data_IF_113457773477
#
_entry.id   IF_113457773477
#
_cell.length_a   1.000
_cell.length_b   1.000
_cell.length_c   1.000
_cell.angle_alpha   90.00
_cell.angle_beta   90.00
_cell.angle_gamma   90.00
#
_symmetry.space_group_name_H-M   'P 1'
#
loop_
_entity.id
_entity.type
_entity.pdbx_description
1 polymer ?
#
# COMPACT_ATOMS: atom_id res chain seq x y z
N UNK A 1 -92.78 -29.54 38.87
CA UNK A 1 -91.81 -30.68 38.28
C UNK A 1 -90.54 -30.37 38.88
N UNK A 2 -89.55 -31.02 39.62
CA UNK A 2 -88.67 -30.67 40.54
C UNK A 2 -87.21 -31.16 39.12
N UNK A 3 -86.29 -30.72 38.95
CA UNK A 3 -85.21 -30.89 38.39
C UNK A 3 -84.05 -30.50 39.10
N UNK A 4 -83.35 -31.56 39.77
CA UNK A 4 -82.26 -31.42 40.34
C UNK A 4 -80.38 -31.41 39.77
N UNK A 5 -80.19 -30.14 39.96
CA UNK A 5 -78.59 -29.91 39.91
C UNK A 5 -78.08 -30.97 40.76
N UNK A 6 -76.78 -30.90 39.64
CA UNK A 6 -75.65 -31.83 40.16
C UNK A 6 -74.38 -30.79 40.07
N UNK A 7 -73.70 -30.60 41.04
CA UNK A 7 -72.57 -30.34 41.07
C UNK A 7 -71.28 -30.89 40.66
N UNK A 8 -70.63 -30.25 39.96
CA UNK A 8 -69.61 -31.02 39.74
C UNK A 8 -68.60 -30.24 40.25
N UNK A 9 -67.69 -30.66 41.22
CA UNK A 9 -66.16 -30.15 41.44
C UNK A 9 -65.04 -30.39 40.52
N UNK A 10 -64.53 -29.17 39.58
CA UNK A 10 -63.32 -29.23 38.35
C UNK A 10 -62.61 -28.62 39.91
N UNK A 11 -61.43 -29.47 39.66
CA UNK A 11 -60.00 -28.92 40.15
C UNK A 11 -59.44 -28.55 39.11
N UNK A 12 -58.87 -27.25 39.01
CA UNK A 12 -58.26 -26.42 38.68
C UNK A 12 -56.47 -26.58 38.92
N UNK A 13 -56.14 -27.82 38.23
CA UNK A 13 -53.92 -27.94 38.62
C UNK A 13 -53.33 -26.89 38.38
N UNK A 14 -53.33 -25.92 39.12
CA UNK A 14 -52.18 -24.25 38.13
C UNK A 14 -50.97 -24.92 38.27
N UNK A 15 -50.61 -25.39 37.31
CA UNK A 15 -49.08 -25.53 36.78
C UNK A 15 -48.26 -24.33 37.09
N UNK A 16 -47.18 -24.03 37.81
CA UNK A 16 -46.39 -22.76 38.01
C UNK A 16 -45.66 -23.19 36.84
N UNK A 17 -45.20 -22.87 35.70
CA UNK A 17 -44.25 -22.88 35.29
C UNK A 17 -43.09 -22.06 35.77
N UNK A 18 -42.01 -22.94 36.41
CA UNK A 18 -40.59 -22.41 36.63
C UNK A 18 -39.94 -21.92 35.18
N UNK A 19 -39.69 -20.58 34.71
CA UNK A 19 -39.13 -20.18 33.52
C UNK A 19 -37.83 -19.58 33.98
N UNK A 20 -37.10 -21.16 33.96
CA UNK A 20 -35.23 -20.84 34.47
C UNK A 20 -34.78 -19.57 33.47
N UNK A 21 -34.10 -18.57 34.25
CA UNK A 21 -33.31 -17.11 33.39
C UNK A 21 -32.01 -17.84 33.10
N UNK A 22 -32.07 -18.17 32.04
CA UNK A 22 -30.87 -18.14 31.11
C UNK A 22 -29.73 -17.14 31.44
N UNK A 23 -28.78 -17.45 31.95
CA UNK A 23 -27.34 -16.25 32.37
C UNK A 23 -27.37 -15.94 30.61
N UNK A 24 -27.47 -14.73 30.60
CA UNK A 24 -26.86 -13.82 29.37
C UNK A 24 -25.42 -14.22 29.21
N UNK A 25 -24.88 -14.38 28.38
CA UNK A 25 -23.79 -14.74 28.00
C UNK A 25 -23.17 -13.72 27.15
N UNK A 26 -22.35 -12.65 28.39
CA UNK A 26 -21.85 -11.97 27.67
C UNK A 26 -21.12 -12.16 27.13
N UNK A 27 -21.09 -11.67 25.49
CA UNK A 27 -20.20 -11.63 24.81
C UNK A 27 -18.86 -11.65 24.94
N UNK A 28 -17.69 -12.61 24.92
CA UNK A 28 -16.85 -11.93 24.68
C UNK A 28 -16.08 -11.58 23.68
N UNK A 29 -15.77 -10.53 23.30
CA UNK A 29 -14.98 -9.44 22.55
C UNK A 29 -13.94 -10.18 22.86
N UNK A 30 -13.87 -10.58 21.54
CA UNK A 30 -12.14 -11.00 21.00
C UNK A 30 -11.29 -9.61 21.10
N UNK A 31 -10.92 -9.52 21.74
CA UNK A 31 -10.03 -8.42 21.39
C UNK A 31 -8.85 -8.35 20.54
N UNK A 32 -8.85 -7.26 19.40
CA UNK A 32 -8.13 -7.57 18.30
C UNK A 32 -6.83 -7.23 18.63
N UNK A 33 -5.71 -8.07 18.34
CA UNK A 33 -4.52 -8.21 18.97
C UNK A 33 -3.86 -6.69 18.07
N UNK A 34 -3.68 -6.23 19.53
CA UNK A 34 -2.81 -4.19 18.82
C UNK A 34 -2.12 -4.60 17.51
N UNK A 35 -1.77 -3.93 16.67
CA UNK A 35 -1.32 -2.99 15.89
C UNK A 35 0.08 -2.59 16.47
N UNK A 36 1.04 -2.98 16.57
CA UNK A 36 2.11 -2.25 17.43
C UNK A 36 3.33 -1.92 16.09
N UNK A 37 4.21 -0.73 16.51
CA UNK A 37 5.61 -0.50 15.50
C UNK A 37 6.37 -1.88 16.00
N UNK A 38 6.70 -2.32 16.68
CA UNK A 38 7.46 -3.79 16.84
C UNK A 38 6.81 -4.99 16.49
N UNK A 39 5.20 -5.24 16.31
CA UNK A 39 4.68 -5.93 15.57
C UNK A 39 3.56 -5.67 14.36
N UNK A 40 4.07 -4.77 13.40
CA UNK A 40 3.65 -3.84 12.89
C UNK A 40 2.34 -5.11 11.63
N UNK A 41 3.02 -6.21 11.57
CA UNK A 41 1.92 -7.15 10.60
C UNK A 41 1.40 -8.20 11.48
N UNK A 42 0.54 -8.97 10.93
CA UNK A 42 -0.09 -9.86 11.24
C UNK A 42 -1.47 -9.68 12.54
N UNK A 43 -1.93 -8.52 13.12
CA UNK A 43 -3.16 -8.43 13.98
C UNK A 43 -3.99 -8.38 13.60
N UNK A 44 -4.32 -8.19 11.80
CA UNK A 44 -5.58 -8.54 11.71
C UNK A 44 -4.87 -9.74 10.10
N UNK A 45 -4.10 -10.15 10.21
CA UNK A 45 -4.21 -12.11 8.96
C UNK A 45 -5.45 -12.41 9.24
N UNK A 46 -5.99 -13.01 8.59
CA UNK A 46 -7.53 -14.10 8.28
C UNK A 46 -8.76 -12.89 7.95
N UNK A 47 -8.29 -11.68 8.47
CA UNK A 47 -9.62 -10.81 8.07
C UNK A 47 -9.77 -10.07 6.31
N UNK A 48 -10.99 -9.85 6.00
CA UNK A 48 -11.45 -9.22 4.75
C UNK A 48 -10.77 -7.77 5.39
N UNK A 49 -9.61 -7.52 4.35
CA UNK A 49 -9.38 -6.21 4.19
C UNK A 49 -9.65 -4.84 3.78
N UNK A 50 -9.78 -4.10 5.00
CA UNK A 50 -10.52 -2.47 4.99
C UNK A 50 -9.44 -1.67 4.67
N UNK A 51 -8.72 -1.65 3.47
CA UNK A 51 -7.56 -0.60 3.28
C UNK A 51 -8.59 0.27 2.43
N UNK A 52 -8.06 1.84 3.11
CA UNK A 52 -8.57 2.83 2.74
C UNK A 52 -7.59 3.39 1.57
N UNK A 53 -5.90 3.23 1.75
CA UNK A 53 -5.05 3.74 1.97
C UNK A 53 -3.70 3.12 1.42
N UNK A 54 -3.51 2.98 0.32
CA UNK A 54 -2.20 2.69 -0.48
C UNK A 54 -0.56 3.60 -0.34
N UNK A 55 0.42 2.98 0.42
CA UNK A 55 1.52 4.07 0.23
C UNK A 55 2.52 3.33 -0.21
N UNK A 56 2.75 3.48 -1.61
CA UNK A 56 4.33 2.86 -2.61
C UNK A 56 5.73 3.97 -2.01
N UNK A 57 6.54 3.08 -1.65
CA UNK A 57 7.79 3.53 -1.51
C UNK A 57 8.72 3.08 -3.07
N UNK A 58 9.24 3.88 -3.52
CA UNK A 58 10.19 3.49 -4.63
C UNK A 58 11.34 3.65 -4.48
N UNK A 59 12.24 3.14 -4.26
CA UNK A 59 14.03 3.01 -4.04
C UNK A 59 14.34 2.77 -5.50
N UNK A 60 15.57 2.64 -6.10
CA UNK A 60 16.63 2.83 -7.34
C UNK A 60 17.47 1.60 -7.12
N UNK A 61 17.64 1.14 -8.67
CA UNK A 61 18.94 0.36 -9.13
C UNK A 61 19.17 -0.94 -8.24
N UNK A 62 18.71 -1.25 -8.12
CA UNK A 62 19.39 -2.70 -6.99
C UNK A 62 18.42 -3.97 -6.56
N UNK A 63 19.22 -5.03 -7.06
CA UNK A 63 18.77 -6.38 -7.31
C UNK A 63 18.18 -6.76 -5.86
N UNK A 64 17.29 -7.67 -5.89
CA UNK A 64 16.97 -8.35 -3.92
C UNK A 64 18.05 -8.62 -3.17
N UNK A 65 19.32 -9.00 -3.29
CA UNK A 65 20.70 -8.96 -2.33
C UNK A 65 20.82 -7.89 -1.81
N UNK A 66 20.28 -6.70 -2.45
CA UNK A 66 20.70 -5.58 -1.40
C UNK A 66 20.12 -5.62 -0.02
N UNK A 67 18.86 -6.10 0.30
CA UNK A 67 18.33 -6.55 1.26
C UNK A 67 19.03 -6.84 2.83
N UNK A 68 19.88 -7.99 2.41
CA UNK A 68 21.16 -8.47 3.08
C UNK A 68 21.83 -7.29 3.79
N UNK A 69 22.33 -5.79 2.94
CA UNK A 69 22.67 -4.65 3.50
C UNK A 69 22.29 -3.70 3.92
N UNK A 70 20.20 -3.76 4.25
CA UNK A 70 19.80 -2.77 5.01
C UNK A 70 18.90 -3.63 6.06
N UNK A 71 19.93 -3.23 7.54
CA UNK A 71 19.26 -4.15 8.21
C UNK A 71 17.48 -4.05 8.98
N UNK A 72 17.34 -2.94 8.55
CA UNK A 72 16.05 -2.31 9.03
C UNK A 72 15.10 -2.99 7.88
N UNK A 73 15.26 -3.04 6.58
CA UNK A 73 14.28 -3.73 5.63
C UNK A 73 14.34 -5.22 5.50
N UNK A 74 15.83 -5.40 5.92
CA UNK A 74 15.77 -6.86 6.15
C UNK A 74 15.20 -7.56 7.15
N UNK A 75 14.60 -6.82 8.28
CA UNK A 75 14.05 -7.45 9.16
C UNK A 75 12.63 -6.99 9.54
N UNK A 76 12.71 -5.89 8.45
CA UNK A 76 11.01 -5.57 8.19
C UNK A 76 9.88 -7.16 7.45
N UNK A 77 11.04 -7.03 6.44
CA UNK A 77 11.05 -8.42 5.29
C UNK A 77 10.89 -9.43 5.95
N UNK A 78 11.70 -9.65 7.10
CA UNK A 78 11.37 -11.07 7.59
C UNK A 78 10.55 -10.95 8.97
N UNK A 79 9.83 -10.23 9.21
CA UNK A 79 8.85 -9.88 10.11
C UNK A 79 7.44 -9.36 9.75
N UNK A 80 7.00 -9.35 8.16
CA UNK A 80 6.27 -8.61 7.68
C UNK A 80 5.93 -9.72 6.37
N UNK A 81 6.09 -9.10 4.82
CA UNK A 81 5.68 -10.00 4.02
C UNK A 81 7.00 -9.80 2.81
N UNK A 82 7.90 -10.75 1.85
CA UNK A 82 8.29 -10.36 0.57
C UNK A 82 7.53 -11.08 -0.40
N UNK A 83 8.12 -10.92 -1.71
CA UNK A 83 7.80 -11.42 -2.58
C UNK A 83 9.40 -12.78 -3.17
N UNK A 84 9.33 -13.71 -3.13
CA UNK A 84 10.53 -14.10 -3.81
C UNK A 84 11.72 -14.13 -5.22
N UNK A 85 9.76 -13.99 -5.96
CA UNK A 85 10.64 -13.50 -7.44
C UNK A 85 9.21 -12.38 -8.07
N UNK A 86 9.62 -10.96 -8.02
CA UNK A 86 10.03 -9.92 -7.89
C UNK A 86 10.31 -9.24 -9.52
N UNK A 87 9.94 -8.71 -10.08
CA UNK A 87 10.42 -7.83 -11.34
C UNK A 87 10.15 -6.91 -11.60
N UNK A 88 11.41 -6.38 -11.95
CA UNK A 88 11.31 -4.98 -12.98
C UNK A 88 10.86 -5.21 -14.28
N UNK A 89 10.20 -4.56 -14.80
CA UNK A 89 9.68 -4.43 -16.21
C UNK A 89 10.50 -4.26 -17.56
N UNK A 90 11.54 -3.58 -17.63
CA UNK A 90 12.47 -2.82 -18.12
C UNK A 90 13.60 -2.12 -17.52
N UNK A 91 14.66 -1.42 -18.75
CA UNK A 91 15.22 -0.22 -17.96
C UNK A 91 15.59 1.05 -18.80
N UNK A 92 15.72 1.91 -18.49
CA UNK A 92 15.88 2.80 -17.31
C UNK A 92 14.96 3.02 -16.71
N UNK A 93 15.03 3.77 -15.26
CA UNK A 93 13.87 3.58 -14.46
C UNK A 93 12.63 4.54 -14.56
N UNK A 94 12.36 5.38 -15.66
CA UNK A 94 11.14 6.16 -15.82
C UNK A 94 9.99 5.27 -16.29
N UNK A 95 10.17 4.50 -17.62
CA UNK A 95 9.07 3.26 -18.13
C UNK A 95 9.19 2.77 -16.92
N UNK A 96 9.75 2.30 -16.05
CA UNK A 96 9.26 1.34 -14.62
C UNK A 96 8.01 1.88 -14.12
N UNK A 97 8.45 3.15 -13.55
CA UNK A 97 7.62 3.92 -12.59
C UNK A 97 6.21 4.62 -13.79
N UNK A 98 5.99 4.69 -14.75
CA UNK A 98 5.13 4.45 -15.61
C UNK A 98 4.12 3.62 -15.73
N UNK A 99 5.12 2.23 -16.09
CA UNK A 99 4.53 0.58 -16.14
C UNK A 99 3.56 0.43 -14.44
N UNK A 100 4.73 0.76 -13.46
CA UNK A 100 3.97 0.65 -12.22
C UNK A 100 2.62 1.39 -11.62
N UNK A 101 2.41 2.24 -12.32
CA UNK A 101 1.49 3.34 -12.24
C UNK A 101 0.41 3.57 -13.36
N UNK A 102 0.41 2.91 -13.90
CA UNK A 102 -0.55 2.89 -15.82
C UNK A 102 -0.72 1.61 -16.18
N UNK A 103 0.17 0.61 -15.91
CA UNK A 103 0.37 -1.02 -16.69
C UNK A 103 0.15 -0.66 -17.89
N UNK A 104 0.95 0.64 -18.73
CA UNK A 104 1.17 0.77 -20.08
C UNK A 104 2.70 1.31 -20.23
N UNK A 105 3.83 1.13 -21.12
CA UNK A 105 4.91 2.56 -20.82
C UNK A 105 4.51 3.09 -22.87
N UNK A 106 4.27 4.11 -22.71
CA UNK A 106 3.84 4.89 -24.13
C UNK A 106 5.53 5.02 -24.53
N UNK A 107 5.40 4.80 -26.34
CA UNK A 107 6.57 4.52 -27.14
C UNK A 107 7.49 5.66 -26.82
N UNK A 108 7.03 6.95 -26.78
CA UNK A 108 7.84 8.18 -26.06
C UNK A 108 8.26 8.49 -25.23
N UNK A 109 7.97 7.36 -24.05
CA UNK A 109 8.94 7.20 -22.44
C UNK A 109 9.59 5.61 -22.67
N UNK A 110 9.28 4.83 -23.81
CA UNK A 110 10.29 3.66 -23.61
C UNK A 110 11.23 3.63 -23.93
N UNK A 111 12.32 2.87 -23.05
CA UNK A 111 13.69 2.86 -23.24
C UNK A 111 14.29 3.99 -22.96
N UNK A 112 13.91 5.19 -22.05
CA UNK A 112 14.67 6.50 -21.55
C UNK A 112 14.45 7.32 -20.46
N UNK A 113 15.12 7.99 -19.50
CA UNK A 113 14.71 9.19 -18.84
C UNK A 113 14.69 9.91 -19.31
N UNK A 114 13.80 10.78 -19.76
CA UNK A 114 13.78 12.26 -19.76
C UNK A 114 12.68 13.31 -18.90
N UNK A 115 12.84 14.31 -19.29
CA UNK A 115 11.66 15.55 -18.34
C UNK A 115 10.62 15.55 -18.97
N UNK A 116 9.47 15.74 -18.10
CA UNK A 116 8.22 15.71 -18.78
C UNK A 116 7.73 17.05 -19.78
N UNK A 117 7.68 16.68 -20.86
CA UNK A 117 7.48 17.55 -22.28
C UNK A 117 7.27 16.85 -23.33
N UNK A 118 7.06 17.37 -24.48
CA UNK A 118 6.84 16.65 -25.75
C UNK A 118 6.39 15.59 -25.73
N UNK A 119 7.08 14.33 -26.16
CA UNK A 119 7.05 12.64 -26.41
C UNK A 119 7.00 12.15 -25.29
N UNK A 120 7.72 12.98 -24.31
CA UNK A 120 7.98 12.31 -23.30
C UNK A 120 6.77 12.38 -21.73
N UNK A 121 5.32 12.43 -22.31
CA UNK A 121 4.26 12.56 -21.42
C UNK A 121 3.43 11.02 -22.00
N UNK A 122 2.34 10.70 -20.70
CA UNK A 122 1.64 9.61 -21.00
C UNK A 122 0.03 10.24 -21.52
N UNK A 123 -0.56 10.00 -22.09
CA UNK A 123 -1.85 10.37 -22.09
C UNK A 123 -2.92 8.74 -21.43
N UNK A 124 -2.34 7.84 -21.32
CA UNK A 124 -3.19 6.61 -19.75
C UNK A 124 -3.53 7.03 -19.07
N UNK A 125 -4.62 6.10 -18.42
CA UNK A 125 -5.00 6.35 -17.56
C UNK A 125 -4.19 5.75 -16.60
N UNK A 126 -4.19 6.09 -15.38
CA UNK A 126 -3.04 5.96 -14.23
C UNK A 126 -3.61 6.12 -12.43
N UNK A 127 -3.17 5.31 -11.60
CA UNK A 127 -3.59 4.61 -10.40
C UNK A 127 -4.11 6.27 -10.01
N UNK A 128 -3.14 6.96 -9.98
CA UNK A 128 -3.28 8.83 -9.97
C UNK A 128 -4.89 9.62 -9.86
N UNK A 129 -5.22 9.06 -11.19
CA UNK A 129 -6.57 9.22 -11.80
C UNK A 129 -7.71 8.46 -11.70
N UNK A 130 -7.41 7.16 -11.06
CA UNK A 130 -8.49 6.44 -10.32
C UNK A 130 -9.08 6.72 -8.98
N UNK A 131 -8.26 7.42 -8.22
CA UNK A 131 -8.18 8.03 -6.76
C UNK A 131 -9.20 9.38 -6.82
N UNK A 132 -10.00 9.85 -8.06
CA UNK A 132 -10.91 10.84 -8.20
C UNK A 132 -10.00 12.31 -7.14
N UNK A 133 -8.68 12.39 -6.94
CA UNK A 133 -7.83 13.44 -6.52
C UNK A 133 -7.79 13.08 -5.34
N UNK A 134 -7.90 11.56 -4.59
CA UNK A 134 -7.57 11.14 -3.43
C UNK A 134 -5.70 10.62 -3.93
N UNK A 135 -4.79 11.50 -3.79
CA UNK A 135 -3.11 10.95 -4.20
C UNK A 135 -2.57 12.01 -3.82
N UNK A 136 -1.33 11.94 -3.79
CA UNK A 136 -0.24 12.49 -3.72
C UNK A 136 1.10 11.87 -3.91
N UNK A 137 2.33 12.22 -4.32
CA UNK A 137 3.22 12.02 -4.53
C UNK A 137 4.32 13.59 -2.99
N UNK A 138 4.73 12.37 -2.55
CA UNK A 138 5.77 13.26 -1.78
C UNK A 138 7.53 12.85 -2.27
N UNK A 139 8.37 13.89 -2.53
CA UNK A 139 8.80 13.74 -3.30
C UNK A 139 10.35 14.89 -2.29
N UNK A 140 11.65 13.57 -1.51
CA UNK A 140 12.67 14.50 -0.85
C UNK A 140 13.06 15.28 -1.91
N UNK A 141 13.79 16.21 -1.34
CA UNK A 141 14.60 17.42 -1.57
C UNK A 141 14.32 17.88 -2.99
N UNK A 142 13.00 17.90 -2.95
CA UNK A 142 11.32 18.60 -4.02
C UNK A 142 11.86 20.19 -3.76
N UNK A 143 12.33 21.18 -4.16
CA UNK A 143 12.28 22.81 -3.84
C UNK A 143 10.85 23.35 -4.28
N UNK A 144 9.83 22.56 -4.78
CA UNK A 144 8.83 23.51 -5.42
C UNK A 144 7.91 22.83 -5.70
N UNK A 145 6.21 23.04 -5.79
CA UNK A 145 5.22 21.76 -5.88
C UNK A 145 5.17 21.69 -7.42
N UNK A 146 5.15 20.58 -7.62
CA UNK A 146 4.92 20.08 -9.16
C UNK A 146 6.20 20.34 -10.07
N UNK A 147 7.26 20.14 -8.89
CA UNK A 147 9.08 20.72 -9.73
C UNK A 147 8.88 19.09 -11.41
N UNK A 148 9.17 20.00 -12.34
CA UNK A 148 9.26 19.30 -13.92
C UNK A 148 10.57 18.68 -14.20
N UNK A 149 11.24 19.54 -13.81
CA UNK A 149 13.12 19.56 -13.70
C UNK A 149 13.32 18.93 -12.73
N UNK A 150 14.77 17.69 -13.19
CA UNK A 150 15.55 17.36 -12.16
C UNK A 150 16.57 18.55 -11.63
N UNK A 151 16.79 18.69 -10.46
CA UNK A 151 17.29 19.88 -9.35
C UNK A 151 18.49 19.35 -8.66
N UNK A 152 19.67 19.28 -8.30
CA UNK A 152 20.15 18.39 -7.70
C UNK A 152 20.02 17.07 -6.91
N UNK A 153 19.43 16.94 -5.32
CA UNK A 153 19.00 15.45 -5.63
C UNK A 153 17.70 15.03 -5.67
N UNK A 154 16.66 15.48 -6.21
CA UNK A 154 15.88 15.76 -6.69
C UNK A 154 15.72 15.22 -8.20
N UNK A 155 15.41 14.05 -8.30
CA UNK A 155 15.00 13.45 -9.93
C UNK A 155 13.40 13.06 -10.56
N UNK A 156 13.34 13.97 -11.12
CA UNK A 156 11.97 14.17 -11.99
C UNK A 156 11.57 12.81 -12.60
N UNK A 157 12.64 12.26 -13.10
CA UNK A 157 12.28 10.73 -13.47
C UNK A 157 11.88 9.92 -12.50
N UNK A 158 12.51 9.92 -11.24
CA UNK A 158 11.92 8.97 -10.26
C UNK A 158 10.39 9.37 -9.59
N UNK A 159 9.61 10.51 -10.48
CA UNK A 159 8.41 10.35 -9.87
C UNK A 159 7.17 10.20 -11.44
N UNK A 160 6.41 9.58 -11.13
CA UNK A 160 5.39 9.27 -12.29
C UNK A 160 4.20 10.35 -12.44
N UNK A 161 3.78 11.34 -11.62
CA UNK A 161 2.62 11.99 -12.15
C UNK A 161 3.02 13.20 -12.75
N UNK A 162 3.68 13.75 -12.80
CA UNK A 162 4.05 15.12 -13.80
C UNK A 162 4.07 14.61 -14.93
N UNK A 163 4.12 13.05 -15.50
CA UNK A 163 4.02 12.54 -16.82
C UNK A 163 2.95 12.35 -17.46
N UNK A 164 1.88 11.77 -16.63
CA UNK A 164 0.77 12.19 -17.17
C UNK A 164 -0.52 13.39 -16.94
N UNK A 165 -0.66 13.39 -18.62
CA UNK A 165 -1.71 14.53 -19.18
C UNK A 165 -2.75 14.84 -18.44
N UNK A 166 -3.03 13.67 -17.97
CA UNK A 166 -4.99 13.70 -17.45
C UNK A 166 -5.14 14.38 -15.93
N UNK A 167 -3.69 13.82 -15.29
CA UNK A 167 -3.86 15.17 -13.89
C UNK A 167 -3.11 15.87 -13.75
N UNK A 168 -2.60 16.41 -14.92
CA UNK A 168 -1.92 17.77 -14.80
C UNK A 168 -2.29 18.99 -14.14
N UNK A 169 -3.62 19.40 -14.36
CA UNK A 169 -4.18 20.39 -13.47
C UNK A 169 -3.88 20.43 -12.02
N UNK A 170 -3.91 18.57 -11.86
CA UNK A 170 -3.75 18.26 -9.93
C UNK A 170 -2.63 18.59 -9.25
N UNK A 171 -1.67 18.30 -10.76
CA UNK A 171 -0.35 18.19 -10.40
C UNK A 171 0.54 18.97 -9.17
N UNK A 172 0.12 20.36 -9.02
CA UNK A 172 0.68 21.34 -7.63
C UNK A 172 -0.10 21.33 -6.62
N UNK A 173 -1.25 20.49 -6.78
CA UNK A 173 -1.80 20.56 -5.02
C UNK A 173 -1.19 19.08 -4.54
N UNK A 174 -1.08 18.16 -5.29
CA UNK A 174 -0.45 16.94 -5.08
C UNK A 174 0.67 16.20 -5.15
N UNK A 175 1.61 16.71 -6.06
CA UNK A 175 3.06 16.39 -5.94
C UNK A 175 3.34 17.45 -5.38
N UNK A 176 4.47 16.81 -3.84
CA UNK A 176 4.55 18.21 -3.13
C UNK A 176 6.15 17.53 -2.49
N UNK A 177 6.66 18.29 -1.70
CA UNK A 177 8.11 18.51 -0.70
C UNK A 177 7.57 17.11 -0.18
N UNK A 178 8.72 16.15 0.14
CA UNK A 178 8.66 15.19 1.26
C UNK A 178 8.15 16.07 2.58
N UNK A 179 9.00 16.75 2.60
CA UNK A 179 8.90 17.57 4.09
C UNK A 179 7.87 18.91 4.28
N UNK A 180 7.23 19.04 4.88
CA UNK A 180 6.87 20.53 5.09
C UNK A 180 5.85 20.61 5.72
N UNK A 181 5.86 21.98 6.75
CA UNK A 181 4.94 22.27 8.59
C UNK A 181 3.37 21.72 8.04
N UNK A 182 2.45 21.94 6.86
CA UNK A 182 1.24 21.59 6.50
C UNK A 182 0.65 20.59 5.53
N UNK A 183 1.87 20.00 4.71
CA UNK A 183 1.15 19.25 3.84
C UNK A 183 2.38 18.25 3.52
N UNK A 184 3.53 18.31 4.47
CA UNK A 184 4.00 17.10 4.17
C UNK A 184 3.89 15.75 4.61
N UNK A 185 4.45 14.53 4.65
CA UNK A 185 3.70 13.42 4.82
C UNK A 185 3.99 13.31 6.33
N UNK A 186 5.04 13.77 7.46
CA UNK A 186 4.55 13.83 8.48
C UNK A 186 3.14 14.56 8.94
N UNK A 187 3.37 15.75 8.53
CA UNK A 187 2.17 16.23 9.05
C UNK A 187 0.62 16.25 8.38
N UNK A 188 0.74 15.08 7.26
CA UNK A 188 -0.29 14.49 7.21
C UNK A 188 -1.22 12.90 8.26
N UNK A 189 0.17 12.69 8.39
CA UNK A 189 0.48 10.70 9.14
C UNK A 189 -0.14 11.70 10.40
N UNK A 190 0.22 12.56 11.38
CA UNK A 190 -0.15 13.23 12.10
C UNK A 190 -1.62 13.97 12.19
N UNK A 191 -2.38 14.16 11.02
CA UNK A 191 -3.88 14.70 10.95
C UNK A 191 -4.54 13.72 10.39
N UNK A 192 -3.94 12.41 10.24
CA UNK A 192 -4.87 11.65 10.33
C UNK A 192 -5.43 11.46 8.94
N UNK A 193 -4.45 12.14 7.74
CA UNK A 193 -5.48 12.56 6.22
C UNK A 193 -4.45 12.00 5.02
N UNK A 194 -4.31 10.61 5.07
CA UNK A 194 -3.09 9.72 4.02
C UNK A 194 -4.55 9.86 2.92
N UNK A 195 -3.81 10.00 2.08
CA UNK A 195 -4.86 10.18 0.43
C UNK A 195 -5.12 8.33 0.43
N UNK A 196 -6.00 8.00 -0.70
CA UNK A 196 -6.33 6.31 -1.18
C UNK A 196 -4.88 5.92 -1.50
N UNK A 197 -3.92 6.92 -2.84
CA UNK A 197 -2.78 6.66 -2.92
C UNK A 197 -1.57 7.80 -3.41
N UNK A 198 -0.37 6.90 -2.31
CA UNK A 198 0.33 7.98 -1.80
C UNK A 198 1.78 6.85 -2.26
N UNK A 199 2.76 7.61 -3.22
CA UNK A 199 3.67 7.50 -3.64
C UNK A 199 4.75 8.64 -2.83
N UNK A 200 6.02 7.73 -2.42
CA UNK A 200 6.94 7.95 -1.32
C UNK A 200 7.96 8.06 -2.35
N UNK A 201 8.91 9.14 -2.60
CA UNK A 201 10.19 8.97 -3.40
C UNK A 201 11.15 9.70 -2.70
N UNK A 202 12.00 9.13 -2.21
CA UNK A 202 13.40 9.31 -2.22
C UNK A 202 14.03 10.36 -2.71
N UNK A 203 15.36 11.12 -2.23
CA UNK A 203 16.23 11.44 -3.52
C UNK A 203 17.36 10.71 -3.61
N UNK A 204 17.92 11.40 -5.16
CA UNK A 204 19.09 10.31 -5.75
C UNK A 204 19.99 9.41 -4.76
N UNK A 205 20.38 9.55 -3.50
CA UNK A 205 20.95 9.75 -2.72
C UNK A 205 20.45 8.31 -1.42
N UNK A 206 19.09 8.74 -1.16
CA UNK A 206 18.24 8.22 -0.10
C UNK A 206 17.74 7.23 -1.01
N UNK A 207 17.36 6.76 -2.24
CA UNK A 207 16.86 5.80 -3.28
C UNK A 207 17.78 5.09 -3.34
N UNK A 208 19.16 5.71 -3.36
CA UNK A 208 20.41 4.23 -3.92
C UNK A 208 20.55 4.51 -5.19
N UNK A 209 19.96 5.16 -5.76
CA UNK A 209 20.38 5.37 -6.92
C UNK A 209 22.18 5.56 -7.16
N UNK A 210 22.07 6.87 -6.53
CA UNK A 210 23.83 7.09 -6.49
C UNK A 210 24.71 6.48 -5.31
N UNK A 211 24.26 5.41 -5.26
CA UNK A 211 25.15 4.38 -4.30
C UNK A 211 24.98 4.33 -2.62
N UNK A 212 24.33 4.95 -1.97
CA UNK A 212 23.76 5.35 -0.34
C UNK A 212 23.22 4.18 -0.01
N UNK A 213 23.48 2.66 -0.06
CA UNK A 213 22.56 1.55 0.24
C UNK A 213 21.88 1.93 2.02
N UNK A 214 22.87 1.95 2.80
CA UNK A 214 22.94 2.74 4.49
C UNK A 214 21.70 3.94 4.58
N UNK A 215 21.63 4.64 3.24
CA UNK A 215 20.87 6.16 3.50
C UNK A 215 19.39 5.61 3.09
N UNK A 216 19.33 4.69 1.98
CA UNK A 216 18.14 4.11 2.14
C UNK A 216 17.44 3.18 2.85
N UNK A 217 18.44 2.96 3.94
CA UNK A 217 17.76 2.09 5.25
C UNK A 217 17.61 2.60 6.09
N UNK A 218 18.00 4.01 6.42
CA UNK A 218 17.72 4.92 7.55
C UNK A 218 16.25 5.68 7.02
N UNK A 219 16.27 6.02 5.50
CA UNK A 219 14.83 6.36 4.72
C UNK A 219 13.92 5.78 5.19
N UNK A 220 13.79 4.16 5.10
CA UNK A 220 12.80 3.23 5.18
C UNK A 220 12.18 3.44 6.58
N UNK A 221 13.51 3.26 7.77
CA UNK A 221 13.48 3.58 9.12
C UNK A 221 12.53 4.41 9.27
N UNK A 222 13.16 5.38 9.02
CA UNK A 222 11.86 6.37 9.35
C UNK A 222 10.67 7.16 9.01
N UNK A 223 10.37 6.52 7.68
CA UNK A 223 9.57 7.11 6.87
C UNK A 223 8.24 5.71 7.15
N UNK A 224 8.48 4.28 7.40
CA UNK A 224 7.85 3.05 7.66
C UNK A 224 7.63 3.30 8.46
N UNK A 225 8.40 3.53 9.80
CA UNK A 225 8.75 3.85 11.00
C UNK A 225 7.55 4.72 11.54
N UNK A 226 6.98 6.11 10.69
CA UNK A 226 6.31 6.94 10.83
C UNK A 226 4.51 6.37 10.62
N UNK A 227 4.78 5.61 9.12
CA UNK A 227 3.58 5.59 8.74
C UNK A 227 2.98 4.29 10.11
N UNK A 228 4.07 3.69 10.34
CA UNK A 228 2.89 2.16 11.06
C UNK A 228 2.79 2.39 12.37
N UNK A 229 2.99 3.95 13.10
CA UNK A 229 2.66 4.34 14.48
C UNK A 229 1.36 5.38 14.18
N UNK A 230 1.26 5.31 12.60
CA UNK A 230 0.01 6.59 12.57
C UNK A 230 -1.32 5.91 13.47
N UNK A 231 -1.89 6.78 13.08
CA UNK A 231 -3.28 6.39 13.56
C UNK A 231 -3.95 5.59 12.37
N UNK A 232 -4.27 5.87 11.27
CA UNK A 232 -4.94 4.80 10.24
C UNK A 232 -4.32 3.88 10.23
N UNK A 233 -2.74 3.69 10.25
CA UNK A 233 -2.34 2.18 10.04
C UNK A 233 -2.39 0.95 11.08
N UNK A 234 -3.03 1.99 12.48
CA UNK A 234 -3.03 0.80 13.29
C UNK A 234 -4.75 0.36 13.55
N UNK A 235 -5.34 0.88 12.73
CA UNK A 235 -6.64 0.66 12.48
C UNK A 235 -7.02 -0.25 11.36
N UNK A 236 -5.66 -0.77 10.64
CA UNK A 236 -5.92 -1.23 9.19
C UNK A 236 -6.27 -0.55 8.08
N UNK A 237 -6.26 0.50 8.47
CA UNK A 237 -6.53 1.58 6.95
C UNK A 237 -5.43 1.13 6.07
N UNK A 238 -4.20 1.10 6.20
CA UNK A 238 -2.77 1.08 5.47
C UNK A 238 -2.44 -0.08 4.94
N UNK A 239 -2.16 0.17 3.71
CA UNK A 239 -1.13 -1.04 3.07
C UNK A 239 0.05 -0.85 2.44
N UNK A 240 1.40 -0.64 2.89
CA UNK A 240 2.55 -0.25 2.40
C UNK A 240 3.59 -1.00 1.67
N UNK A 241 4.29 -0.62 0.52
CA UNK A 241 4.93 -1.22 -0.36
C UNK A 241 6.24 -0.81 -0.21
N UNK A 242 7.26 -1.36 -0.53
CA UNK A 242 8.23 -0.75 -0.81
C UNK A 242 9.33 -1.86 -1.98
N UNK A 243 9.62 -1.29 -2.55
CA UNK A 243 10.26 -2.10 -3.88
C UNK A 243 10.96 -0.76 -4.58
N UNK A 244 12.00 -1.47 -5.76
CA UNK A 244 12.98 -1.07 -6.37
C UNK A 244 12.32 -0.78 -7.75
N UNK A 245 12.64 0.13 -8.42
CA UNK A 245 12.20 0.36 -9.95
C UNK A 245 12.61 -0.35 -10.84
N UNK A 246 14.21 -1.33 -10.62
CA UNK A 246 15.05 -1.23 -11.40
C UNK A 246 16.20 -2.36 -10.89
N UNK A 247 16.60 -3.15 -11.62
CA UNK A 247 18.13 -3.76 -10.66
C UNK A 247 19.53 -3.03 -11.59
N UNK A 248 20.32 -3.06 -10.78
CA UNK A 248 21.73 -2.99 -11.88
C UNK A 248 22.11 -3.22 -12.81
N UNK A 249 21.75 -4.17 -13.70
CA UNK A 249 22.07 -4.28 -14.71
C UNK A 249 22.50 -5.71 -14.68
N UNK A 250 22.58 -6.08 -13.48
CA UNK A 250 23.31 -7.44 -13.06
C UNK A 250 22.57 -8.65 -12.74
N UNK A 251 21.40 -8.74 -12.46
CA UNK A 251 19.94 -10.25 -12.19
C UNK A 251 19.26 -10.00 -12.55
N UNK A 252 18.88 -10.07 -13.97
CA UNK A 252 17.75 -9.60 -14.74
C UNK A 252 16.81 -9.27 -14.16
N UNK A 253 16.77 -7.88 -13.79
CA UNK A 253 15.62 -7.24 -12.97
C UNK A 253 14.69 -8.06 -12.01
N UNK A 254 15.85 -8.91 -11.41
CA UNK A 254 15.04 -9.44 -10.52
C UNK A 254 15.26 -8.60 -8.78
N UNK A 255 14.38 -7.98 -8.39
CA UNK A 255 14.14 -6.17 -7.57
C UNK A 255 13.52 -6.82 -5.86
N UNK A 256 13.59 -6.64 -5.14
CA UNK A 256 12.79 -6.80 -3.81
C UNK A 256 11.41 -5.95 -3.83
N UNK A 257 10.38 -7.03 -3.00
CA UNK A 257 9.36 -5.69 -2.71
C UNK A 257 9.50 -6.65 -1.13
N UNK A 258 8.67 -5.66 -0.67
CA UNK A 258 8.66 -5.73 0.94
C UNK A 258 7.32 -5.01 1.11
N UNK A 259 6.72 -5.75 1.61
CA UNK A 259 5.02 -5.66 2.05
C UNK A 259 4.75 -5.34 4.01
N UNK A 260 3.79 -4.41 4.10
CA UNK A 260 3.61 -4.07 5.32
C UNK A 260 2.56 -3.95 5.63
N UNK A 261 1.94 -4.96 6.50
CA UNK A 261 0.09 -4.40 6.55
C UNK A 261 -0.51 -5.53 7.63
N UNK A 262 -1.24 -4.61 8.37
CA UNK A 262 -1.37 -5.39 9.49
C UNK A 262 -2.19 -6.82 9.11
N UNK A 263 -3.27 -7.14 7.91
CA UNK A 263 -3.17 -8.37 7.29
C UNK A 263 -2.38 -9.29 6.63
N UNK A 264 -1.25 -8.79 6.35
CA UNK A 264 -0.48 -9.78 6.09
C UNK A 264 0.40 -10.91 7.19
N UNK A 265 0.32 -12.22 7.06
CA UNK A 265 0.74 -13.27 7.50
C UNK A 265 2.45 -12.70 8.17
N UNK A 266 2.88 -12.95 9.48
CA UNK A 266 4.16 -12.79 9.72
C UNK A 266 5.29 -13.65 9.50
N UNK A 267 5.99 -12.97 8.68
CA UNK A 267 7.44 -14.10 7.59
C UNK A 267 6.77 -14.16 6.48
N UNK A 268 5.73 -13.82 5.97
CA UNK A 268 5.05 -14.52 4.68
C UNK A 268 5.92 -14.45 3.25
N UNK A 269 6.17 -15.30 2.33
CA UNK A 269 7.35 -15.16 1.47
C UNK A 269 6.23 -15.77 0.26
N UNK A 270 5.52 -14.30 -0.48
CA UNK A 270 4.85 -15.11 -1.77
C UNK A 270 5.74 -15.46 -3.01
N UNK A 271 5.52 -16.53 -3.69
CA UNK A 271 6.02 -17.59 -4.32
C UNK A 271 5.28 -17.11 -5.71
N UNK A 272 5.94 -17.22 -6.61
CA UNK A 272 5.24 -17.04 -8.03
C UNK A 272 6.61 -15.41 -8.83
N UNK A 273 6.00 -16.15 -10.01
CA UNK A 273 7.33 -14.80 -11.15
C UNK A 273 6.25 -13.49 -10.75
N UNK A 274 6.01 -12.54 -10.30
CA UNK A 274 5.55 -11.19 -9.92
C UNK A 274 6.59 -10.11 -10.61
N UNK A 275 5.81 -8.87 -11.06
CA UNK A 275 6.09 -7.88 -12.15
C UNK A 275 5.70 -7.03 -11.35
N UNK A 276 5.87 -5.31 -11.82
CA UNK A 276 5.61 -4.03 -12.04
C UNK A 276 3.69 -3.89 -12.13
N UNK A 277 3.40 -4.52 -13.15
CA UNK A 277 2.10 -5.12 -13.35
C UNK A 277 1.09 -6.16 -12.30
N UNK A 278 1.73 -6.80 -11.80
CA UNK A 278 0.94 -7.85 -10.70
C UNK A 278 1.09 -6.32 -9.13
N UNK A 279 1.96 -5.50 -9.13
CA UNK A 279 1.85 -4.62 -8.43
C UNK A 279 1.03 -3.91 -8.03
N UNK A 280 1.09 -3.22 -9.25
CA UNK A 280 0.07 -2.20 -9.81
C UNK A 280 -1.57 -2.80 -9.64
N UNK A 281 -1.50 -4.26 -10.24
CA UNK A 281 -2.96 -5.30 -10.27
C UNK A 281 -4.05 -5.36 -8.31
N UNK A 282 -2.37 -5.71 -8.02
CA UNK A 282 -2.63 -5.70 -6.30
C UNK A 282 -2.85 -4.09 -5.54
N UNK A 283 -2.18 -3.33 -5.96
CA UNK A 283 -3.12 -1.93 -5.32
C UNK A 283 -3.99 -1.41 -5.95
N UNK A 284 -4.50 -1.72 -7.17
CA UNK A 284 -5.64 -1.35 -7.79
C UNK A 284 -6.86 -2.35 -6.75
N UNK A 285 -6.70 -3.37 -7.06
CA UNK A 285 -7.66 -4.40 -6.19
C UNK A 285 -7.52 -4.01 -4.74
N UNK A 286 -6.71 -3.82 -4.06
CA UNK A 286 -6.71 -3.51 -2.50
C UNK A 286 -7.59 -2.18 -2.22
N UNK A 287 -7.59 -1.72 -2.90
CA UNK A 287 -8.41 0.26 -3.07
C UNK A 287 -9.71 -0.20 -3.42
N UNK A 288 -10.04 -1.19 -3.97
CA UNK A 288 -10.89 -1.92 -5.02
C UNK A 288 -11.49 -0.65 -6.14
N UNK A 289 -10.32 -0.54 -7.16
CA UNK A 289 -10.50 -0.27 -8.34
C UNK A 289 -10.20 -1.14 -9.38
N UNK A 290 -10.59 -1.02 -10.84
CA UNK A 290 -10.88 -1.83 -12.05
C UNK A 290 -9.39 -1.78 -12.39
N UNK A 291 -8.53 -3.01 -12.65
CA UNK A 291 -7.28 -2.49 -13.19
C UNK A 291 -6.96 -2.11 -14.57
N UNK A 292 -5.71 -1.37 -14.77
CA UNK A 292 -5.28 -0.58 -15.26
C UNK A 292 -4.12 -1.54 -16.46
N UNK A 293 -4.26 -1.45 -18.00
CA UNK A 293 -3.08 -1.33 -18.83
C UNK A 293 -2.73 -3.23 -18.80
N UNK A 294 -1.69 -3.61 -18.67
CA UNK A 294 -1.05 -5.16 -18.24
C UNK A 294 -1.73 -5.33 -17.35
N UNK A 295 -2.04 -4.64 -16.17
CA UNK A 295 -2.61 -5.45 -14.80
C UNK A 295 -4.34 -5.90 -15.15
N UNK A 296 -4.81 -5.68 -16.15
CA UNK A 296 -6.08 -6.53 -16.50
C UNK A 296 -5.56 -7.93 -16.71
N UNK A 297 -4.81 -8.48 -17.01
CA UNK A 297 -4.13 -9.76 -17.73
C UNK A 297 -3.51 -10.24 -16.99
N UNK A 298 -3.13 -9.58 -15.75
CA UNK A 298 -2.59 -10.38 -14.17
C UNK A 298 -3.59 -11.12 -13.28
N UNK A 299 -3.41 -11.79 -12.68
CA UNK A 299 -4.10 -12.85 -11.68
C UNK A 299 -3.88 -11.77 -10.37
N UNK A 300 -4.93 -12.58 -9.06
CA UNK A 300 -5.01 -11.78 -8.18
C UNK A 300 -3.86 -12.51 -7.35
N UNK A 301 -3.00 -13.38 -7.67
CA UNK A 301 -2.40 -14.45 -6.45
C UNK A 301 -1.39 -13.97 -5.99
N UNK A 302 -0.84 -12.40 -6.18
CA UNK A 302 -0.03 -11.29 -5.18
C UNK A 302 -0.85 -11.13 -4.06
N UNK A 303 -1.67 -10.31 -4.40
CA UNK A 303 -2.77 -10.14 -3.80
C UNK A 303 -3.41 -10.83 -2.09
N UNK A 304 -3.84 -12.14 -2.86
CA UNK A 304 -4.43 -13.21 -2.16
C UNK A 304 -3.50 -13.63 -1.07
N UNK A 305 -2.30 -13.58 -1.39
CA UNK A 305 -0.91 -14.33 -0.64
C UNK A 305 -0.41 -13.30 0.23
N UNK A 306 -0.81 -12.27 -0.31
CA UNK A 306 -0.44 -11.04 0.57
C UNK A 306 -1.31 -10.59 1.89
N UNK A 307 -2.74 -11.32 1.58
CA UNK A 307 -4.06 -11.32 2.22
C UNK A 307 -4.58 -9.63 1.91
N UNK A 308 -4.57 -9.25 0.83
CA UNK A 308 -5.01 -7.48 0.65
C UNK A 308 -5.62 -7.93 -0.46
N UNK A 309 -6.17 -9.40 -1.23
CA UNK A 309 -7.11 -9.47 -2.14
C UNK A 309 -8.81 -9.84 -1.77
#
# INVERSE_FOLDING_TARGET
MTCRAVIGTTLVLCLLAMTAAQPNAVPVEFERPAVTATAPCGALAGTVPHVRSVVLVMMENHATPVLGSMPYLHATAARCARAAGYYAVTHPSLPNYIALTSGHIPSGIRGRDCEPGGSCLSRDRSIFGQTHGSWRVWAQSMTRRCQRQTIGRYATRHTAAPYYTRIRTQCRARQIPLDGPRHGLSATLSADRLPAFSMVVPDVRDDQHDGCISCGDRFAQTWIGRIVRSAAYRRGDVALFVTWDEDDYGSGNHVPLVVVSPYTTPGLVARGRFTHYDLLRTMERTLGYAPLGAARTRSDSLARQLGLG
#
